data_IF_475474564580
#
_entry.id   IF_475474564580
#
_cell.length_a   1.000
_cell.length_b   1.000
_cell.length_c   1.000
_cell.angle_alpha   90.00
_cell.angle_beta   90.00
_cell.angle_gamma   90.00
#
_symmetry.space_group_name_H-M   'P 1'
#
loop_
_entity.id
_entity.type
_entity.pdbx_description
1 polymer ?
#
# COMPACT_ATOMS: atom_id res chain seq x y z
N UNK A 1 -49.22 14.34 -17.04
CA UNK A 1 -48.49 15.42 -17.75
C UNK A 1 -47.96 15.98 -16.43
N UNK A 2 -47.76 15.43 -15.35
CA UNK A 2 -46.47 16.48 -14.31
C UNK A 2 -46.03 15.62 -13.53
N UNK A 3 -46.04 14.36 -13.47
CA UNK A 3 -45.67 13.75 -12.50
C UNK A 3 -44.05 12.86 -13.07
N UNK A 4 -43.54 13.41 -14.43
CA UNK A 4 -42.42 12.95 -15.00
C UNK A 4 -41.20 14.05 -14.90
N UNK A 5 -41.44 15.34 -14.23
CA UNK A 5 -40.87 16.78 -14.17
C UNK A 5 -39.92 16.30 -12.90
N UNK A 6 -40.12 15.73 -11.45
CA UNK A 6 -40.01 15.66 -10.47
C UNK A 6 -38.89 14.48 -10.18
N UNK A 7 -38.95 13.43 -11.04
CA UNK A 7 -38.27 12.21 -11.07
C UNK A 7 -36.41 12.91 -12.06
N UNK A 8 -36.33 14.04 -13.03
CA UNK A 8 -35.22 13.85 -12.92
C UNK A 8 -34.77 15.49 -12.34
N UNK A 9 -35.13 15.90 -11.72
CA UNK A 9 -34.64 16.87 -11.16
C UNK A 9 -33.93 15.96 -9.46
N UNK A 10 -34.17 15.04 -9.20
CA UNK A 10 -33.84 14.43 -8.00
C UNK A 10 -32.31 13.60 -8.18
N UNK A 11 -32.35 13.51 -9.52
CA UNK A 11 -30.91 12.73 -10.21
C UNK A 11 -29.80 13.76 -10.50
N UNK A 12 -30.52 15.04 -10.56
CA UNK A 12 -29.07 15.78 -10.80
C UNK A 12 -28.19 16.94 -9.70
N UNK A 13 -28.61 16.77 -8.52
CA UNK A 13 -27.89 17.00 -7.24
C UNK A 13 -27.20 16.30 -6.64
N UNK A 14 -26.07 15.83 -7.61
CA UNK A 14 -24.94 15.12 -6.81
C UNK A 14 -24.37 16.32 -5.90
N UNK A 15 -24.22 16.15 -4.67
CA UNK A 15 -23.49 17.25 -3.70
C UNK A 15 -21.91 17.51 -4.22
N UNK A 16 -21.40 18.71 -4.11
CA UNK A 16 -19.84 18.58 -4.95
C UNK A 16 -19.00 17.22 -3.70
N UNK A 17 -18.19 16.48 -4.09
CA UNK A 17 -17.77 15.69 -2.87
C UNK A 17 -16.40 17.09 -2.45
N UNK A 18 -16.85 16.41 -1.11
CA UNK A 18 -16.06 17.59 -0.21
C UNK A 18 -14.48 17.34 -0.72
N UNK A 19 -13.69 18.93 -0.71
CA UNK A 19 -12.71 18.22 -0.59
C UNK A 19 -11.90 17.50 -0.90
N UNK A 20 -11.11 17.38 -1.01
CA UNK A 20 -10.29 15.89 -0.55
C UNK A 20 -9.28 17.02 0.88
N UNK A 21 -9.70 16.11 2.22
CA UNK A 21 -9.33 16.42 3.02
C UNK A 21 -7.88 16.63 3.37
N UNK A 22 -7.26 17.57 3.72
CA UNK A 22 -5.45 18.05 3.33
C UNK A 22 -5.07 16.83 3.91
N UNK A 23 -4.41 15.94 2.66
CA UNK A 23 -3.59 14.94 3.13
C UNK A 23 -2.34 15.12 3.75
N UNK A 24 -2.12 14.64 5.13
CA UNK A 24 -0.99 15.50 5.58
C UNK A 24 0.22 14.41 5.54
N UNK A 25 -0.03 13.68 4.52
CA UNK A 25 1.42 12.83 3.67
C UNK A 25 2.18 13.18 2.78
N UNK A 26 3.08 14.26 2.44
CA UNK A 26 3.43 14.46 1.66
C UNK A 26 4.41 13.71 1.16
N UNK A 27 4.97 13.65 0.19
CA UNK A 27 6.45 12.93 -1.09
C UNK A 27 6.15 11.60 -1.36
N UNK A 28 7.37 10.98 -1.75
CA UNK A 28 7.17 9.78 -2.51
C UNK A 28 6.25 8.95 -1.44
N UNK A 29 5.58 7.86 -1.73
CA UNK A 29 4.73 6.42 -1.02
C UNK A 29 4.99 5.53 -1.92
N UNK A 30 5.66 4.62 -1.48
CA UNK A 30 6.11 3.36 -1.84
C UNK A 30 5.58 2.16 -1.17
N UNK A 31 4.64 1.12 -1.82
CA UNK A 31 3.97 0.29 -1.37
C UNK A 31 4.97 -1.17 -1.57
N UNK A 32 5.28 -1.72 -0.64
CA UNK A 32 6.41 -3.03 -1.14
C UNK A 32 5.75 -4.27 -0.81
N UNK A 33 5.04 -4.73 -2.31
CA UNK A 33 4.72 -5.69 -2.26
C UNK A 33 5.14 -7.26 -0.99
N UNK A 34 4.05 -8.22 -0.57
CA UNK A 34 4.51 -9.66 -0.04
C UNK A 34 5.37 -10.38 -0.39
N UNK A 35 5.67 -10.09 -1.90
CA UNK A 35 6.76 -11.46 -2.60
C UNK A 35 7.95 -10.60 -3.33
N UNK A 36 7.74 -9.29 -3.36
CA UNK A 36 8.59 -8.85 -4.15
C UNK A 36 10.23 -8.90 -3.81
N UNK A 37 10.55 -8.37 -2.52
CA UNK A 37 11.48 -8.51 -1.44
C UNK A 37 12.47 -10.18 -1.62
N UNK A 38 11.42 -10.72 -1.07
CA UNK A 38 11.87 -12.24 -0.97
C UNK A 38 12.05 -12.86 -1.85
N UNK A 39 10.90 -12.39 -3.49
CA UNK A 39 11.65 -13.11 -4.75
C UNK A 39 13.22 -12.64 -5.72
N UNK A 40 13.36 -11.14 -5.65
CA UNK A 40 14.73 -10.56 -5.97
C UNK A 40 15.61 -10.86 -4.66
N UNK A 41 15.75 -11.06 -3.58
CA UNK A 41 16.78 -11.38 -2.78
C UNK A 41 17.17 -12.71 -2.57
N UNK A 42 18.31 -13.13 -2.45
CA UNK A 42 18.72 -14.37 -2.39
C UNK A 42 18.79 -14.82 -0.45
N UNK A 43 18.69 -15.32 0.07
CA UNK A 43 19.16 -16.10 1.53
C UNK A 43 19.77 -17.12 1.29
N UNK A 44 20.70 -16.84 2.46
CA UNK A 44 21.71 -18.39 2.29
C UNK A 44 22.59 -18.46 3.22
N UNK A 45 23.83 -19.58 2.93
CA UNK A 45 24.86 -19.38 3.78
C UNK A 45 25.53 -18.59 3.53
N UNK A 46 26.24 -17.81 5.00
CA UNK A 46 27.33 -16.40 4.70
C UNK A 46 26.80 -14.95 4.43
N UNK A 47 25.27 -15.27 3.98
CA UNK A 47 24.34 -14.02 3.86
C UNK A 47 23.57 -13.30 5.30
N UNK A 48 24.13 -11.89 5.42
CA UNK A 48 23.25 -11.16 6.81
C UNK A 48 22.40 -10.84 6.36
N UNK A 49 20.97 -11.40 6.55
CA UNK A 49 19.44 -11.31 6.18
C UNK A 49 19.19 -9.86 6.96
N UNK A 50 19.79 -9.54 8.11
CA UNK A 50 19.63 -8.48 8.85
C UNK A 50 20.11 -7.09 7.84
N UNK A 51 21.15 -7.18 7.37
CA UNK A 51 22.19 -5.98 6.98
C UNK A 51 21.76 -5.68 5.45
N UNK A 52 21.22 -6.99 5.01
CA UNK A 52 20.42 -7.18 3.40
C UNK A 52 19.04 -6.27 3.87
N UNK A 53 18.16 -6.48 4.91
CA UNK A 53 17.30 -5.47 4.95
C UNK A 53 17.46 -4.05 5.41
N UNK A 54 18.20 -3.91 6.15
CA UNK A 54 18.37 -3.07 6.13
C UNK A 54 18.78 -1.93 5.25
N UNK A 55 19.90 -2.01 4.01
CA UNK A 55 20.29 -1.50 2.94
C UNK A 55 19.58 -1.44 2.11
N UNK A 56 18.52 -2.54 1.89
CA UNK A 56 16.89 -2.53 1.09
C UNK A 56 16.33 -1.05 1.74
N UNK A 57 16.12 -0.80 2.71
CA UNK A 57 15.25 0.61 3.58
C UNK A 57 15.97 2.04 3.02
N UNK A 58 17.54 1.80 3.18
CA UNK A 58 17.81 2.68 2.94
C UNK A 58 18.34 3.58 1.63
N UNK A 59 18.07 1.97 0.81
CA UNK A 59 17.93 2.67 -0.85
C UNK A 59 16.66 3.36 -0.92
N UNK A 60 15.93 2.76 -1.09
CA UNK A 60 14.18 3.46 -0.90
C UNK A 60 14.44 5.03 0.11
N UNK A 61 15.14 4.99 0.89
CA UNK A 61 14.94 6.39 1.51
C UNK A 61 15.87 7.31 0.80
N UNK A 62 16.92 6.81 0.39
CA UNK A 62 17.77 7.36 -0.66
C UNK A 62 17.02 8.12 -1.47
N UNK A 63 16.14 7.29 -2.13
CA UNK A 63 15.25 7.64 -3.52
C UNK A 63 14.24 8.84 -3.07
N UNK A 64 14.21 8.75 -2.16
CA UNK A 64 13.60 9.99 -1.61
C UNK A 64 12.01 9.64 -1.39
N UNK A 65 11.93 8.07 -0.77
CA UNK A 65 10.50 7.69 -0.19
C UNK A 65 10.35 8.51 1.39
N UNK A 66 8.76 8.78 1.76
CA UNK A 66 8.92 9.02 2.83
C UNK A 66 7.77 8.62 3.55
N UNK A 67 7.21 7.75 3.22
CA UNK A 67 5.87 6.43 3.39
C UNK A 67 6.72 5.02 2.81
N UNK A 68 7.27 3.85 3.77
CA UNK A 68 7.20 2.59 3.26
C UNK A 68 5.78 2.24 3.82
N UNK A 69 5.28 1.52 2.86
CA UNK A 69 3.99 0.95 3.13
C UNK A 69 4.58 -0.35 2.63
N UNK A 70 4.25 -1.31 4.11
CA UNK A 70 5.05 -2.95 3.73
C UNK A 70 3.60 -3.33 4.12
N UNK A 71 3.48 -4.55 2.40
CA UNK A 71 2.44 -5.75 2.52
C UNK A 71 3.07 -6.60 2.97
N UNK A 72 2.23 -7.45 4.26
CA UNK A 72 2.79 -8.45 4.49
C UNK A 72 1.94 -9.96 4.43
N UNK A 73 1.26 -10.00 3.45
CA UNK A 73 -0.01 -11.28 2.98
C UNK A 73 -0.32 -10.81 1.58
N UNK A 74 -0.29 -12.13 1.41
CA UNK A 74 -1.86 -12.08 0.23
C UNK A 74 -2.54 -12.89 0.88
N UNK A 75 -2.76 -14.30 0.26
CA UNK A 75 -3.93 -15.31 0.80
C UNK A 75 -3.64 -16.34 2.13
N UNK A 76 -1.85 -15.92 2.18
CA UNK A 76 -1.12 -16.52 3.62
C UNK A 76 0.53 -15.62 3.46
N UNK A 77 0.52 -15.45 4.84
CA UNK A 77 1.98 -14.38 5.34
C UNK A 77 2.96 -14.53 4.99
N UNK A 78 4.17 -13.64 4.61
CA UNK A 78 5.28 -13.71 4.62
C UNK A 78 5.99 -13.34 5.61
N UNK A 79 5.43 -13.49 7.15
CA UNK A 79 6.07 -13.81 8.13
C UNK A 79 5.63 -15.31 9.21
N UNK A 80 6.26 -15.80 9.98
CA UNK A 80 5.91 -16.48 10.51
C UNK A 80 4.70 -15.82 12.63
N UNK A 81 3.53 -16.17 10.82
CA UNK A 81 2.37 -16.37 12.13
C UNK A 81 1.98 -17.08 12.95
N UNK A 82 0.91 -17.10 13.62
CA UNK A 82 0.36 -17.81 14.85
C UNK A 82 -1.09 -18.09 14.47
N UNK A 83 -1.46 -17.41 13.19
CA UNK A 83 -2.88 -17.41 13.16
C UNK A 83 -3.41 -17.85 12.12
N UNK A 84 -2.41 -17.65 10.99
CA UNK A 84 -2.56 -17.77 8.97
C UNK A 84 -1.30 -18.20 8.76
N UNK A 85 -1.73 -19.02 7.54
CA UNK A 85 -0.06 -20.05 7.18
C UNK A 85 0.96 -18.95 6.36
N UNK A 86 1.95 -19.29 6.40
CA UNK A 86 3.11 -19.04 5.76
C UNK A 86 3.60 -19.27 4.61
N UNK A 87 3.76 -18.72 3.52
CA UNK A 87 4.58 -19.24 2.58
C UNK A 87 5.87 -19.10 1.96
#
# INVERSE_FOLDING_TARGET
>A
MMMLLALVVLTAAREPNPPPADWPIHGLIQNEDCTNFFYYRRFGEGVDGGAMVDRYVDTLADAGVRVLMINTNARRTNYRSRVWDAF
#
